data_IF_462186153283
#
_entry.id   IF_462186153283
#
_cell.length_a   1.000
_cell.length_b   1.000
_cell.length_c   1.000
_cell.angle_alpha   90.00
_cell.angle_beta   90.00
_cell.angle_gamma   90.00
#
_symmetry.space_group_name_H-M   'P 1'
#
loop_
_entity.id
_entity.type
_entity.pdbx_description
1 polymer ?
#
# COMPACT_ATOMS: atom_id res chain seq x y z
N UNK A 1 -12.31 6.83 -14.12
CA UNK A 1 -12.34 6.94 -13.24
C UNK A 1 -11.22 7.50 -12.26
N UNK A 2 -11.51 9.04 -11.64
CA UNK A 2 -10.12 9.45 -11.20
C UNK A 2 -9.76 8.85 -9.82
N UNK A 3 -8.48 8.30 -9.56
CA UNK A 3 -8.27 7.73 -7.89
C UNK A 3 -8.08 8.55 -6.91
N UNK A 4 -8.73 7.69 -6.10
CA UNK A 4 -8.89 8.51 -4.68
C UNK A 4 -7.77 8.15 -3.91
N UNK A 5 -6.94 9.30 -3.22
CA UNK A 5 -5.53 9.21 -2.67
C UNK A 5 -6.15 9.20 -1.07
N UNK A 6 -4.87 8.73 -0.62
CA UNK A 6 -5.16 8.46 0.81
C UNK A 6 -3.64 9.78 1.46
N UNK A 7 -3.77 10.94 1.62
CA UNK A 7 -2.81 12.00 1.57
C UNK A 7 -3.03 12.22 2.86
N UNK A 8 -3.64 12.87 3.05
CA UNK A 8 -4.40 13.70 4.75
C UNK A 8 -5.78 12.82 5.39
N UNK A 9 -5.91 12.59 6.60
CA UNK A 9 -6.80 12.27 6.93
C UNK A 9 -8.20 13.51 6.79
N UNK A 10 -7.31 14.67 6.84
CA UNK A 10 -8.85 15.90 6.17
C UNK A 10 -9.77 15.89 5.04
N UNK A 11 -8.68 15.28 4.48
CA UNK A 11 -9.14 15.07 2.99
C UNK A 11 -10.72 14.23 2.72
N UNK A 12 -11.15 13.12 3.82
CA UNK A 12 -12.01 12.40 4.03
C UNK A 12 -13.11 12.73 4.92
N UNK A 13 -13.92 12.65 4.47
CA UNK A 13 -14.91 12.55 5.71
C UNK A 13 -15.34 11.33 7.03
N UNK A 14 -15.63 12.17 7.69
CA UNK A 14 -15.83 11.32 9.11
C UNK A 14 -16.24 9.56 9.02
N UNK A 15 -17.34 9.43 7.80
CA UNK A 15 -17.66 8.50 7.25
C UNK A 15 -16.68 7.07 6.84
N UNK A 16 -16.20 8.32 6.13
CA UNK A 16 -14.91 7.12 5.03
C UNK A 16 -13.97 6.87 5.94
N UNK A 17 -13.52 7.54 6.85
CA UNK A 17 -12.63 7.10 8.38
C UNK A 17 -13.13 5.95 9.20
N UNK A 18 -14.44 5.95 9.31
CA UNK A 18 -15.16 5.20 9.87
C UNK A 18 -15.02 3.66 9.49
N UNK A 19 -15.43 3.93 7.86
CA UNK A 19 -15.58 2.74 6.83
C UNK A 19 -14.23 1.98 6.95
N UNK A 20 -12.66 2.53 6.48
CA UNK A 20 -11.64 2.19 6.84
C UNK A 20 -11.39 1.13 8.30
N UNK A 21 -11.62 2.11 9.45
CA UNK A 21 -11.73 1.14 10.34
C UNK A 21 -12.51 -0.21 10.87
N UNK A 22 -13.84 0.06 10.15
CA UNK A 22 -14.30 -1.35 10.34
C UNK A 22 -14.05 -2.07 9.40
N UNK A 23 -13.78 -2.27 8.01
CA UNK A 23 -13.15 -3.04 7.40
C UNK A 23 -11.67 -3.89 7.74
N UNK A 24 -11.04 -2.75 7.98
CA UNK A 24 -9.59 -3.23 9.26
C UNK A 24 -10.00 -4.21 10.44
N UNK A 25 -10.77 -4.07 11.25
CA UNK A 25 -11.32 -4.65 12.30
C UNK A 25 -12.15 -6.29 11.83
N UNK A 26 -12.82 -5.92 10.40
CA UNK A 26 -13.51 -7.22 10.06
C UNK A 26 -12.84 -8.21 9.32
N UNK A 27 -11.24 -7.72 8.64
CA UNK A 27 -10.37 -8.64 8.85
C UNK A 27 -9.78 -9.20 9.67
N UNK A 28 -9.34 -8.44 10.68
CA UNK A 28 -8.91 -8.60 11.54
C UNK A 28 -9.59 -9.78 12.22
N UNK A 29 -10.76 -9.72 12.55
CA UNK A 29 -11.81 -10.83 13.02
C UNK A 29 -11.54 -11.86 12.28
N UNK A 30 -12.01 -12.23 10.85
CA UNK A 30 -11.67 -13.35 10.22
C UNK A 30 -10.76 -13.82 9.95
N UNK A 31 -9.55 -13.14 10.61
CA UNK A 31 -8.02 -13.97 10.56
C UNK A 31 -7.89 -14.61 11.66
N UNK A 32 -9.05 -14.51 13.04
CA UNK A 32 -8.66 -15.27 14.01
C UNK A 32 -8.34 -16.42 13.81
N UNK A 33 -7.17 -16.88 14.54
CA UNK A 33 -6.74 -18.68 14.78
C UNK A 33 -5.80 -18.58 13.30
N UNK A 34 -5.73 -17.82 12.54
CA UNK A 34 -4.53 -18.19 11.19
C UNK A 34 -3.32 -18.00 11.62
N UNK A 35 -2.39 -18.50 11.15
CA UNK A 35 -0.99 -17.81 10.80
C UNK A 35 -0.59 -16.50 10.09
N UNK A 36 0.41 -16.10 11.16
CA UNK A 36 0.81 -14.58 10.63
C UNK A 36 1.04 -14.75 9.17
N UNK A 37 0.64 -14.09 8.06
CA UNK A 37 0.93 -13.71 6.81
C UNK A 37 0.13 -14.72 5.87
N UNK A 38 -0.63 -15.29 6.48
CA UNK A 38 -1.54 -16.11 5.90
C UNK A 38 -2.26 -15.46 4.87
N UNK A 39 -2.46 -15.68 3.78
CA UNK A 39 -3.49 -15.17 2.11
C UNK A 39 -4.84 -15.14 3.16
N UNK A 40 -5.65 -14.28 2.75
CA UNK A 40 -6.91 -14.18 2.86
C UNK A 40 -7.53 -15.55 1.93
N UNK A 41 -8.90 -15.41 2.03
CA UNK A 41 -9.37 -16.25 0.74
C UNK A 41 -9.93 -15.35 0.02
N UNK A 42 -10.61 -13.83 0.40
CA UNK A 42 -10.93 -13.39 -1.01
C UNK A 42 -10.23 -12.79 -1.72
N UNK A 43 -8.48 -13.01 -1.15
CA UNK A 43 -7.20 -12.52 -2.13
C UNK A 43 -7.67 -11.16 -3.05
N UNK A 44 -8.90 -9.70 -2.83
CA UNK A 44 -8.83 -8.93 -2.75
C UNK A 44 -8.20 -8.24 -4.13
N UNK A 45 -6.24 -8.20 -3.99
CA UNK A 45 -5.60 -7.61 -4.15
C UNK A 45 -4.92 -8.51 -5.59
N UNK A 46 -5.50 -9.83 -5.63
CA UNK A 46 -4.99 -10.76 -6.41
C UNK A 46 -4.73 -9.85 -7.84
N UNK A 47 -3.30 -10.16 -8.45
CA UNK A 47 -2.78 -9.86 -9.57
C UNK A 47 -2.58 -8.47 -9.35
N UNK A 48 -2.84 -8.12 -8.63
CA UNK A 48 -1.92 -6.34 -8.12
C UNK A 48 -0.69 -6.12 -7.48
N UNK A 49 0.16 -5.10 -8.33
CA UNK A 49 1.30 -4.57 -7.47
C UNK A 49 1.13 -3.40 -7.01
N UNK A 50 1.74 -3.25 -5.62
CA UNK A 50 2.11 -1.69 -4.90
C UNK A 50 3.23 -1.53 -4.68
N UNK A 51 3.63 -0.48 -5.62
CA UNK A 51 5.41 0.08 -5.53
C UNK A 51 5.32 0.93 -3.64
N UNK A 52 6.35 0.44 -3.22
CA UNK A 52 6.23 1.55 -2.51
C UNK A 52 7.92 1.98 -2.39
N UNK A 53 7.06 3.29 -2.51
CA UNK A 53 8.77 4.44 -2.61
C UNK A 53 8.98 5.14 -0.74
N UNK A 54 10.68 4.96 -0.22
CA UNK A 54 10.70 5.16 0.70
C UNK A 54 11.83 5.91 0.49
N UNK A 55 11.80 7.23 1.35
CA UNK A 55 12.63 8.69 1.21
C UNK A 55 13.65 8.10 2.76
N UNK A 56 12.54 7.83 3.85
CA UNK A 56 13.58 7.90 5.09
C UNK A 56 13.30 5.76 5.18
N UNK A 57 14.17 5.69 6.25
CA UNK A 57 13.88 4.27 6.95
C UNK A 57 12.79 3.94 7.57
N UNK A 58 11.89 3.16 7.30
CA UNK A 58 10.81 2.89 8.05
C UNK A 58 10.56 1.72 8.39
N UNK A 59 10.83 0.73 9.50
CA UNK A 59 10.93 -0.82 9.45
C UNK A 59 8.94 -0.90 9.73
N UNK A 60 8.09 -0.54 10.35
CA UNK A 60 6.80 -0.83 10.90
C UNK A 60 6.04 -0.40 9.72
N UNK A 61 6.41 0.71 8.73
CA UNK A 61 5.10 1.04 7.39
C UNK A 61 5.51 0.02 6.72
N UNK A 62 6.67 -0.42 6.03
CA UNK A 62 7.69 -1.10 5.18
C UNK A 62 7.20 -2.45 5.52
N UNK A 63 7.07 -3.17 6.50
CA UNK A 63 6.66 -4.56 6.58
C UNK A 63 5.38 -4.47 6.91
N UNK A 64 4.01 -3.73 7.29
CA UNK A 64 2.94 -3.47 8.10
C UNK A 64 2.09 -3.22 6.07
N UNK A 65 2.27 -2.46 5.22
CA UNK A 65 1.92 -2.23 3.76
C UNK A 65 2.40 -3.58 3.33
N UNK A 66 3.74 -4.41 2.92
CA UNK A 66 4.29 -5.73 2.34
C UNK A 66 3.30 -6.75 2.64
N UNK A 67 3.18 -6.80 4.48
CA UNK A 67 2.56 -7.95 5.20
C UNK A 67 1.13 -7.70 4.32
N UNK A 68 0.48 -6.46 3.65
CA UNK A 68 -1.06 -6.62 4.16
C UNK A 68 -1.18 -6.65 2.85
N UNK A 69 -0.43 -6.43 1.44
CA UNK A 69 -0.42 -6.65 0.56
C UNK A 69 -0.38 -7.95 0.01
N UNK A 70 0.47 -9.18 0.34
CA UNK A 70 0.59 -10.36 0.41
C UNK A 70 -0.77 -11.08 1.11
N UNK A 71 -0.96 -10.64 1.95
CA UNK A 71 -2.42 -11.20 2.89
C UNK A 71 -3.32 -10.72 1.53
N UNK A 72 -3.69 -9.91 0.95
CA UNK A 72 -5.08 -9.95 0.36
C UNK A 72 -4.64 -10.00 -1.12
N UNK A 73 -3.55 -10.69 -1.43
CA UNK A 73 -3.30 -11.81 -2.59
C UNK A 73 -2.00 -10.41 -3.58
N UNK A 74 -1.84 -9.29 -3.19
CA UNK A 74 -1.27 -9.33 -4.19
C UNK A 74 0.19 -9.35 -3.98
N UNK A 75 1.19 -8.34 -4.79
CA UNK A 75 2.70 -8.29 -4.73
C UNK A 75 3.24 -6.78 -4.38
N UNK A 76 4.47 -6.95 -3.86
CA UNK A 76 5.00 -5.53 -3.67
C UNK A 76 6.70 -4.95 -3.93
N UNK A 77 6.73 -3.91 -5.06
CA UNK A 77 7.72 -3.56 -5.64
C UNK A 77 8.21 -2.36 -4.47
N UNK A 78 9.42 -2.84 -3.51
CA UNK A 78 10.21 -1.80 -3.20
C UNK A 78 11.22 -0.82 -3.70
N UNK A 79 11.20 0.24 -3.48
CA UNK A 79 11.88 0.98 -4.40
C UNK A 79 12.19 2.22 -3.31
N UNK A 80 13.54 2.22 -3.00
CA UNK A 80 14.34 2.88 -1.96
C UNK A 80 15.12 3.96 -2.38
N UNK A 81 15.05 4.89 -1.93
CA UNK A 81 16.06 6.25 -2.32
C UNK A 81 17.55 6.70 -2.69
N UNK A 82 17.85 5.65 -2.18
CA UNK A 82 19.18 4.99 -2.47
C UNK A 82 19.36 4.37 -3.97
N UNK A 83 18.43 3.35 -4.03
CA UNK A 83 18.23 3.19 -5.53
C UNK A 83 17.02 3.23 -6.48
N UNK A 84 17.21 4.59 -6.25
CA UNK A 84 16.06 5.42 -7.47
C UNK A 84 16.79 6.23 -7.44
N UNK A 85 17.13 6.86 -8.73
CA UNK A 85 16.98 8.14 -9.66
C UNK A 85 16.67 9.65 -9.11
N UNK A 86 15.67 9.18 -7.72
CA UNK A 86 14.70 10.27 -7.06
C UNK A 86 16.27 11.02 -6.17
N UNK A 87 16.78 11.98 -6.77
CA UNK A 87 17.87 12.95 -6.71
C UNK A 87 18.93 13.18 -7.36
N UNK A 88 19.18 12.02 -8.43
CA UNK A 88 20.39 12.62 -9.35
C UNK A 88 19.90 13.10 -11.17
N UNK A 89 18.89 13.58 -10.99
CA UNK A 89 18.36 14.54 -12.13
C UNK A 89 17.33 14.05 -12.53
N UNK A 90 15.96 13.03 -12.29
CA UNK A 90 14.66 12.93 -12.80
C UNK A 90 13.90 13.80 -11.85
N UNK A 91 12.98 14.11 -12.44
CA UNK A 91 11.89 15.05 -11.59
C UNK A 91 11.08 14.14 -11.18
N UNK A 92 10.57 14.26 -9.77
CA UNK A 92 9.25 13.61 -8.93
C UNK A 92 8.27 13.06 -10.20
N UNK A 93 7.53 14.21 -11.04
CA UNK A 93 7.07 13.76 -11.84
C UNK A 93 6.83 12.86 -13.10
N UNK A 94 8.18 13.06 -13.49
CA UNK A 94 8.48 11.77 -14.61
C UNK A 94 8.63 10.60 -13.50
N UNK A 95 9.25 10.40 -12.47
CA UNK A 95 9.13 9.21 -11.88
C UNK A 95 8.02 8.84 -11.14
N UNK A 96 6.84 9.74 -11.12
CA UNK A 96 5.40 9.27 -11.04
C UNK A 96 4.86 8.68 -12.15
N UNK A 97 4.92 9.54 -13.33
CA UNK A 97 4.70 8.87 -14.83
C UNK A 97 4.43 7.44 -14.92
N UNK A 98 6.14 7.43 -15.09
CA UNK A 98 6.57 6.25 -14.96
C UNK A 98 5.78 4.56 -14.27
N UNK A 99 5.89 5.07 -13.38
CA UNK A 99 5.41 4.28 -11.77
C UNK A 99 4.07 4.07 -12.56
N UNK A 100 2.86 5.49 -12.76
CA UNK A 100 1.70 4.89 -12.91
C UNK A 100 1.51 4.28 -14.31
N UNK A 101 2.24 3.79 -15.63
CA UNK A 101 2.48 2.79 -16.26
C UNK A 101 2.48 1.48 -16.20
N UNK A 102 3.53 1.16 -14.58
CA UNK A 102 3.31 -0.55 -14.39
C UNK A 102 2.88 -0.97 -13.01
N UNK A 103 2.11 -0.15 -12.26
CA UNK A 103 1.69 0.24 -11.42
C UNK A 103 0.26 0.22 -11.02
#
# INVERSE_FOLDING_TARGET
>A
MTPKHFLDLSDLTSQAVRDIVDEARRRKEARAGLPNGTPDEDRPLAGKLLALVFDKPSTRTRVSFDLAMRQLGGDTLMLNHNDMQLGRGEPLSDTAKVLSRYV
#
